data_IF_951454449256
#
_entry.id   IF_951454449256
#
_cell.length_a   1.000
_cell.length_b   1.000
_cell.length_c   1.000
_cell.angle_alpha   90.00
_cell.angle_beta   90.00
_cell.angle_gamma   90.00
#
_symmetry.space_group_name_H-M   'P 1'
#
loop_
_entity.id
_entity.type
_entity.pdbx_description
1 polymer ?
2 polymer ?
3 non-polymer ?
4 non-polymer ?
5 water ?
#
loop_
_entity_poly.entity_id
_entity_poly.type
_entity_poly.pdbx_seq_one_letter_code
_entity_poly.pdbx_strand_id
1 'polyribonucleotide' 'GGGCACGCACAGAGCAAACCAUUCGAAAGAGUGGGACGCAAAGCCUCCGGCCUAAACCAUUGCACCUCGGUAGGUAGCGGGGUUACCGAUG' ?
#
# COMPACT_ATOMS: atom_id res chain seq x y z
N UNK B 1 0.07 1.02 -15.47
CA UNK B 1 0.59 -0.35 -15.63
C UNK B 1 0.59 -1.10 -14.31
N UNK B 2 -0.15 -2.22 -14.24
CA UNK B 2 -0.32 -3.01 -13.02
C UNK B 2 0.99 -3.50 -12.44
N UNK B 3 0.97 -3.85 -11.16
CA UNK B 3 2.19 -4.16 -10.44
C UNK B 3 1.83 -4.95 -9.20
N UNK B 4 2.79 -5.69 -8.67
CA UNK B 4 2.60 -6.40 -7.38
C UNK B 4 2.45 -5.40 -6.24
N UNK B 5 2.99 -4.22 -6.41
CA UNK B 5 2.95 -3.22 -5.35
C UNK B 5 1.95 -2.08 -5.67
N UNK B 6 1.03 -1.84 -4.75
CA UNK B 6 0.24 -0.62 -4.83
C UNK B 6 0.92 0.51 -4.03
N UNK B 7 0.98 1.69 -4.66
CA UNK B 7 1.40 2.94 -4.03
C UNK B 7 0.21 3.71 -3.50
N UNK B 8 0.20 3.94 -2.19
CA UNK B 8 -0.86 4.71 -1.55
C UNK B 8 -0.36 6.04 -1.00
N UNK B 9 -1.12 7.10 -1.25
CA UNK B 9 -0.85 8.38 -0.60
C UNK B 9 -2.13 9.15 -0.24
N UNK B 10 -1.96 10.44 0.06
CA UNK B 10 -2.97 11.19 0.81
C UNK B 10 -3.29 10.49 2.12
N UNK B 11 -2.27 10.01 2.82
CA UNK B 11 -2.51 9.30 4.05
C UNK B 11 -2.37 10.29 5.19
N UNK B 12 -2.89 9.96 6.37
CA UNK B 12 -2.72 10.82 7.54
C UNK B 12 -1.35 10.71 8.20
N UNK B 13 -0.61 11.81 8.19
CA UNK B 13 0.77 11.84 8.61
C UNK B 13 0.93 11.80 10.12
N UNK B 14 -0.19 11.77 10.84
CA UNK B 14 -0.17 11.87 12.30
C UNK B 14 -0.26 10.48 12.95
N UNK B 15 -0.37 9.45 12.12
CA UNK B 15 -0.48 8.07 12.59
C UNK B 15 0.91 7.48 12.69
N UNK B 16 1.23 6.91 13.85
CA UNK B 16 2.54 6.31 14.05
C UNK B 16 2.76 5.20 13.03
N UNK B 17 4.03 4.91 12.78
CA UNK B 17 4.48 4.00 11.73
C UNK B 17 3.87 2.60 11.83
N UNK B 18 4.03 2.00 13.00
CA UNK B 18 3.54 0.66 13.27
C UNK B 18 2.01 0.57 13.20
N UNK B 19 1.31 1.54 13.78
CA UNK B 19 -0.14 1.47 13.76
C UNK B 19 -0.61 1.54 12.32
N UNK B 20 -0.07 2.50 11.56
CA UNK B 20 -0.43 2.64 10.15
C UNK B 20 -0.16 1.32 9.40
N UNK B 21 1.02 0.73 9.59
CA UNK B 21 1.33 -0.57 8.95
C UNK B 21 0.25 -1.60 9.25
N UNK B 22 -0.14 -1.67 10.52
CA UNK B 22 -1.07 -2.67 11.00
C UNK B 22 -2.43 -2.51 10.38
N UNK B 23 -2.96 -1.30 10.38
CA UNK B 23 -4.30 -1.09 9.84
C UNK B 23 -4.33 -1.29 8.33
N UNK B 24 -3.36 -0.67 7.65
CA UNK B 24 -3.15 -0.90 6.23
C UNK B 24 -3.26 -2.37 5.91
N UNK B 25 -2.46 -3.19 6.59
CA UNK B 25 -2.54 -4.64 6.46
C UNK B 25 -3.96 -5.17 6.69
N UNK B 26 -4.51 -4.85 7.85
CA UNK B 26 -5.76 -5.38 8.33
C UNK B 26 -6.92 -5.18 7.39
N UNK B 27 -6.84 -4.19 6.50
CA UNK B 27 -7.95 -4.09 5.55
C UNK B 27 -7.49 -4.29 4.09
N UNK B 28 -6.19 -4.42 3.87
CA UNK B 28 -5.71 -4.83 2.55
C UNK B 28 -5.47 -6.34 2.45
N UNK B 29 -5.75 -7.09 3.52
CA UNK B 29 -5.46 -8.53 3.55
C UNK B 29 -6.57 -9.33 2.88
N UNK B 30 -7.77 -8.80 2.95
CA UNK B 30 -8.93 -9.41 2.31
C UNK B 30 -8.71 -9.74 0.84
N UNK B 31 -7.89 -8.95 0.17
CA UNK B 31 -7.72 -9.05 -1.28
C UNK B 31 -6.72 -10.11 -1.70
N UNK B 32 -5.97 -10.63 -0.74
CA UNK B 32 -5.00 -11.67 -1.01
C UNK B 32 -3.83 -11.61 -0.04
N UNK B 33 -2.78 -12.36 -0.33
CA UNK B 33 -1.66 -12.45 0.59
C UNK B 33 -0.71 -11.29 0.35
N UNK B 34 -0.29 -10.69 1.47
CA UNK B 34 0.51 -9.48 1.44
C UNK B 34 1.97 -9.78 1.74
N UNK B 35 2.83 -9.57 0.76
CA UNK B 35 4.25 -9.81 0.91
C UNK B 35 4.84 -8.82 1.91
N UNK B 36 4.64 -7.53 1.70
CA UNK B 36 5.11 -6.59 2.75
C UNK B 36 4.31 -5.31 2.76
N UNK B 37 4.54 -4.50 3.77
CA UNK B 37 3.93 -3.18 3.86
C UNK B 37 5.03 -2.22 4.30
N UNK B 38 5.42 -1.34 3.40
CA UNK B 38 6.51 -0.44 3.64
C UNK B 38 5.90 0.93 3.89
N UNK B 39 6.06 1.43 5.11
CA UNK B 39 5.39 2.66 5.49
C UNK B 39 6.41 3.66 5.95
N UNK B 40 6.20 4.94 5.59
CA UNK B 40 6.71 5.94 6.52
C UNK B 40 6.34 7.41 6.36
N UNK B 41 7.32 8.12 6.96
CA UNK B 41 7.20 9.18 7.97
C UNK B 41 8.39 10.15 7.94
N UNK B 42 9.37 9.89 7.08
CA UNK B 42 10.43 10.87 6.82
C UNK B 42 9.86 11.99 5.96
N UNK B 43 10.68 12.92 5.50
CA UNK B 43 10.11 14.09 4.85
C UNK B 43 9.45 13.77 3.51
N UNK B 44 10.17 13.14 2.60
CA UNK B 44 9.59 12.89 1.27
C UNK B 44 8.79 11.59 1.19
N UNK B 45 8.86 10.77 2.24
CA UNK B 45 8.16 9.50 2.23
C UNK B 45 7.00 9.53 3.21
N UNK B 46 6.98 10.62 3.96
CA UNK B 46 5.83 11.06 4.76
C UNK B 46 4.46 10.79 4.14
N UNK B 47 3.56 10.31 4.98
CA UNK B 47 2.20 10.17 4.55
C UNK B 47 2.04 9.15 3.46
N UNK B 48 2.98 8.21 3.32
CA UNK B 48 2.67 7.29 2.22
C UNK B 48 3.24 5.90 2.44
N UNK B 49 2.72 4.99 1.59
CA UNK B 49 2.91 3.56 1.83
C UNK B 49 2.93 2.68 0.57
N UNK B 50 3.64 1.56 0.67
CA UNK B 50 3.66 0.55 -0.40
C UNK B 50 3.13 -0.76 0.12
N UNK B 51 2.05 -1.27 -0.45
CA UNK B 51 1.64 -2.61 -0.06
C UNK B 51 2.01 -3.57 -1.18
N UNK B 52 2.91 -4.49 -0.83
CA UNK B 52 3.46 -5.46 -1.77
C UNK B 52 2.70 -6.77 -1.70
N UNK B 53 1.92 -7.01 -2.75
CA UNK B 53 1.09 -8.19 -2.90
C UNK B 53 1.84 -9.30 -3.63
N UNK B 54 1.61 -10.54 -3.22
CA UNK B 54 2.27 -11.73 -3.81
C UNK B 54 2.01 -11.93 -5.29
N UNK B 55 0.75 -11.78 -5.69
CA UNK B 55 0.46 -11.73 -7.12
C UNK B 55 -0.34 -10.48 -7.48
N UNK B 56 -0.20 -10.08 -8.74
CA UNK B 56 -0.72 -8.82 -9.26
C UNK B 56 -2.24 -8.69 -9.16
N UNK B 57 -2.94 -9.72 -9.62
CA UNK B 57 -4.40 -9.81 -9.50
C UNK B 57 -4.94 -9.26 -8.18
N UNK B 58 -4.23 -9.57 -7.11
CA UNK B 58 -4.61 -9.11 -5.79
C UNK B 58 -4.44 -7.55 -5.66
N UNK B 59 -3.37 -7.02 -6.25
CA UNK B 59 -3.13 -5.58 -6.23
C UNK B 59 -4.19 -4.83 -7.04
N UNK B 60 -4.58 -5.39 -8.19
CA UNK B 60 -5.62 -4.77 -8.99
C UNK B 60 -6.96 -4.76 -8.27
N UNK B 61 -7.36 -5.90 -7.71
CA UNK B 61 -8.63 -5.90 -7.00
C UNK B 61 -8.60 -4.91 -5.83
N UNK B 62 -7.47 -4.84 -5.14
CA UNK B 62 -7.28 -3.89 -4.03
C UNK B 62 -7.47 -2.44 -4.47
N UNK B 63 -6.71 -2.03 -5.47
CA UNK B 63 -6.82 -0.68 -6.02
C UNK B 63 -8.25 -0.39 -6.43
N UNK B 64 -8.85 -1.32 -7.17
CA UNK B 64 -10.20 -1.13 -7.69
C UNK B 64 -11.21 -0.89 -6.59
N UNK B 65 -11.20 -1.73 -5.55
CA UNK B 65 -12.19 -1.63 -4.50
C UNK B 65 -11.99 -0.43 -3.58
N UNK B 66 -10.76 -0.22 -3.11
CA UNK B 66 -10.60 0.76 -2.05
C UNK B 66 -9.94 2.05 -2.49
N UNK B 67 -10.07 2.35 -3.78
CA UNK B 67 -9.75 3.66 -4.29
C UNK B 67 -10.71 4.66 -3.66
N UNK B 68 -10.18 5.80 -3.25
CA UNK B 68 -10.99 6.84 -2.64
C UNK B 68 -11.51 6.52 -1.25
N UNK B 69 -11.26 5.29 -0.78
CA UNK B 69 -11.69 4.87 0.54
C UNK B 69 -11.08 5.76 1.63
N UNK B 70 -11.94 6.41 2.43
CA UNK B 70 -11.48 7.28 3.52
C UNK B 70 -10.94 6.48 4.70
N UNK B 71 -9.71 6.81 5.11
CA UNK B 71 -8.91 5.98 6.02
C UNK B 71 -8.15 6.85 7.00
N UNK B 72 -8.43 6.67 8.29
CA UNK B 72 -8.01 7.62 9.32
C UNK B 72 -8.39 9.06 8.92
N UNK B 73 -9.65 9.24 8.54
CA UNK B 73 -10.25 10.53 8.19
C UNK B 73 -9.68 11.17 6.92
N UNK B 74 -8.96 10.37 6.12
CA UNK B 74 -8.50 10.83 4.80
C UNK B 74 -8.76 9.78 3.71
N UNK B 75 -9.22 10.25 2.53
CA UNK B 75 -9.51 9.38 1.37
C UNK B 75 -8.27 8.87 0.64
N UNK B 76 -7.91 7.61 0.87
CA UNK B 76 -6.74 6.99 0.24
C UNK B 76 -6.67 7.18 -1.26
N UNK B 77 -5.52 7.66 -1.75
CA UNK B 77 -5.31 7.69 -3.19
C UNK B 77 -4.38 6.56 -3.63
N UNK B 78 -4.91 5.68 -4.48
CA UNK B 78 -4.19 4.47 -4.84
C UNK B 78 -3.80 4.37 -6.32
N UNK B 79 -2.51 4.22 -6.56
CA UNK B 79 -2.02 3.89 -7.88
C UNK B 79 -1.13 2.64 -7.80
N UNK B 80 -0.63 2.17 -8.94
CA UNK B 80 0.34 1.09 -8.93
C UNK B 80 1.73 1.69 -8.78
N UNK B 81 2.62 1.02 -8.06
CA UNK B 81 4.01 1.47 -7.99
C UNK B 81 4.68 1.39 -9.35
N UNK B 82 5.44 2.43 -9.70
CA UNK B 82 6.08 2.53 -11.02
C UNK B 82 7.20 1.53 -11.25
N UNK B 83 7.62 0.90 -10.17
CA UNK B 83 8.83 0.11 -10.13
C UNK B 83 8.52 -1.12 -9.28
N UNK B 84 9.13 -2.26 -9.58
CA UNK B 84 8.96 -3.42 -8.72
C UNK B 84 9.70 -3.17 -7.39
N UNK B 85 9.10 -3.64 -6.31
CA UNK B 85 9.76 -3.57 -5.02
C UNK B 85 10.98 -4.48 -5.01
N UNK B 86 11.91 -4.22 -4.11
CA UNK B 86 13.15 -5.01 -4.08
C UNK B 86 12.87 -6.49 -3.77
N UNK B 87 11.89 -6.73 -2.90
CA UNK B 87 11.34 -8.07 -2.65
C UNK B 87 11.06 -8.85 -3.94
N UNK B 88 10.23 -8.26 -4.79
CA UNK B 88 9.73 -8.90 -5.97
C UNK B 88 10.84 -9.13 -6.98
N UNK B 89 11.67 -8.13 -7.15
CA UNK B 89 12.81 -8.22 -8.06
C UNK B 89 13.74 -9.33 -7.61
N UNK B 90 13.85 -9.46 -6.30
CA UNK B 90 14.82 -10.35 -5.69
C UNK B 90 14.38 -11.79 -5.82
N UNK B 91 13.08 -12.02 -5.88
CA UNK B 91 12.57 -13.36 -6.13
C UNK B 91 12.98 -13.91 -7.49
N UNK B 92 12.87 -13.07 -8.53
CA UNK B 92 13.17 -13.50 -9.89
C UNK B 92 14.65 -13.84 -10.06
X LIG C 1 -42.54 16.04 -4.80
X LIG D 1 -19.54 19.91 -9.21
X LIG D 1 -19.37 19.13 -8.07
X LIG D 1 -19.64 19.58 -6.85
X LIG D 1 -19.45 18.79 -5.82
X LIG D 1 -19.75 19.34 -4.51
X LIG D 1 -19.02 17.55 -5.88
X LIG D 1 -18.74 17.03 -7.11
X LIG D 1 -18.91 17.82 -8.23
X LIG D 1 -18.59 17.09 -9.30
X LIG D 1 -18.21 15.89 -8.88
X LIG D 1 -18.30 15.82 -7.57
X LIG D 1 -17.99 14.70 -6.80
X LIG D 1 -18.95 14.44 -5.92
X LIG D 1 -18.38 13.85 -4.80
X LIG D 1 -17.93 13.48 -7.70
X LIG D 1 -19.19 12.64 -7.31
X LIG D 1 -19.90 12.08 -8.52
X LIG D 1 -20.11 13.09 -9.46
X LIG D 1 -21.05 12.74 -10.65
X LIG D 1 -22.20 11.96 -10.06
X LIG D 1 -21.21 13.85 -11.57
X LIG D 1 -20.64 11.62 -11.45
X LIG D 1 -19.96 13.40 -6.64
X LIG D 1 -20.42 12.49 -5.64
X LIG D 1 -21.85 12.57 -5.06
X LIG D 1 -22.19 13.78 -4.34
X LIG D 1 -21.80 11.57 -4.04
X LIG D 1 -22.90 11.94 -6.00
X LIG D 1 -23.13 12.79 -7.12
X LIG D 1 -23.51 12.03 -8.30
X LIG D 1 -25.14 12.06 -8.38
X LIG D 1 -23.08 12.76 -9.25
X LIG D 1 -24.29 13.16 -10.08
X LIG D 1 -24.58 12.22 -10.92
X LIG D 1 -25.41 13.09 -9.06
X LIG D 1 -25.59 14.29 -8.31
X LIG D 1 -25.52 14.36 -7.01
X LIG D 1 -25.75 15.61 -6.62
X LIG D 1 -26.01 16.37 -7.68
X LIG D 1 -25.93 15.51 -8.80
X LIG D 1 -26.14 16.00 -10.06
X LIG D 1 -26.44 17.26 -10.31
X LIG D 1 -26.54 18.11 -9.26
X LIG D 1 -26.35 17.73 -7.99
X LIG D 1 -26.48 18.70 -6.97
#
# INVERSE_FOLDING_TARGET
RPNHTIYINNLNEKIKKDELKKSLHAIFSRFGQILDILVKRSLKMRGQAFVIFKEVSSATNALRSMQGFPFYDKPMRIQYAKTDSDIIAKMA
MG MG
4BW OAC CBC NAT CBA NAA NAS CBG CBE NAR CAL NBQ CBO CBI OAG OAX CBK CAN OAV PBR O3' OAH OAD CBM OAZ PBS OAI OAE O5' C5' C4' O4' C3' C2' O2' C1' N9 C8 N7 C5 C4 N3 C2 N1 C6 N6
#
